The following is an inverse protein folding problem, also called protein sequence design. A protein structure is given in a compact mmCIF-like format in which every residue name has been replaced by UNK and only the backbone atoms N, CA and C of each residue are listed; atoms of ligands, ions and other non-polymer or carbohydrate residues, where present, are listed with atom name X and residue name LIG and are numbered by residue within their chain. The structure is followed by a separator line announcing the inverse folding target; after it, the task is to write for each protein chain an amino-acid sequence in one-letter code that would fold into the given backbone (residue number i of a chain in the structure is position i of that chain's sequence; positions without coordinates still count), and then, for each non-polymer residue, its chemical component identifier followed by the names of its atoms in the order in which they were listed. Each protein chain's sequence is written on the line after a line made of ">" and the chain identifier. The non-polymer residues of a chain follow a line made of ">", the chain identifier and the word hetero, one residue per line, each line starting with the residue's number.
data_IF_253434760631
#
_entry.id   IF_253434760631
#
_cell.length_a   1.000
_cell.length_b   1.000
_cell.length_c   1.000
_cell.angle_alpha   90.00
_cell.angle_beta   90.00
_cell.angle_gamma   90.00
#
_symmetry.space_group_name_H-M   'P 1'
#
loop_
_entity.id
_entity.type
_entity.pdbx_description
1 polymer ?
#
# COMPACT_ATOMS: atom_id res chain seq x y z
N UNK A 1 -11.78 -13.42 -2.25
CA UNK A 1 -11.28 -12.86 -1.71
C UNK A 1 -12.36 -12.69 -0.42
N UNK A 2 -12.08 -12.60 0.87
CA UNK A 2 -13.21 -12.63 2.20
C UNK A 2 -12.71 -10.90 2.14
N UNK A 3 -14.28 -10.30 2.00
CA UNK A 3 -14.31 -8.86 2.31
C UNK A 3 -13.68 -8.57 3.41
N UNK A 4 -12.81 -7.62 3.62
CA UNK A 4 -12.44 -6.99 5.27
C UNK A 4 -13.59 -5.82 5.62
N UNK A 5 -13.76 -6.31 6.83
CA UNK A 5 -15.26 -5.58 6.75
C UNK A 5 -14.52 -3.91 7.24
N UNK A 6 -15.20 -2.86 7.00
CA UNK A 6 -14.55 -1.38 6.98
C UNK A 6 -15.16 -1.12 8.16
N UNK A 7 -16.55 -1.45 8.84
CA UNK A 7 -16.98 -0.99 10.30
C UNK A 7 -17.63 0.24 9.84
N UNK A 8 -18.09 0.52 8.74
CA UNK A 8 -18.81 1.94 8.11
C UNK A 8 -20.01 1.53 7.16
N UNK A 9 -20.95 3.02 7.23
CA UNK A 9 -21.92 2.83 7.30
C UNK A 9 -22.23 2.51 5.48
N UNK A 10 -21.58 3.78 4.92
CA UNK A 10 -21.38 3.63 3.83
C UNK A 10 -19.81 3.35 2.89
N UNK A 11 -19.59 3.36 1.73
CA UNK A 11 -18.45 2.99 1.04
C UNK A 11 -18.68 3.31 -0.01
N UNK A 12 -18.82 4.91 -0.54
CA UNK A 12 -18.42 5.94 -1.48
C UNK A 12 -17.80 6.43 -1.32
N UNK A 13 -16.99 6.04 -2.79
CA UNK A 13 -15.65 6.54 -2.87
C UNK A 13 -15.46 7.02 -4.56
N UNK A 14 -14.57 7.96 -4.64
CA UNK A 14 -14.46 8.15 -5.91
C UNK A 14 -14.09 6.95 -6.86
N UNK A 15 -14.59 7.70 -8.45
CA UNK A 15 -14.23 6.25 -9.14
C UNK A 15 -13.51 7.28 -10.79
N UNK A 16 -12.55 6.32 -11.04
CA UNK A 16 -11.88 6.97 -12.22
C UNK A 16 -12.63 7.08 -13.19
N UNK A 17 -12.58 8.21 -14.12
CA UNK A 17 -13.31 8.22 -15.71
C UNK A 17 -13.39 7.15 -16.26
N UNK A 18 -13.74 6.49 -17.57
CA UNK A 18 -13.43 5.45 -18.54
C UNK A 18 -13.26 5.93 -19.41
N UNK A 19 -11.56 5.89 -19.65
CA UNK A 19 -11.06 6.55 -21.01
C UNK A 19 -10.47 5.18 -21.12
N UNK A 20 -10.02 5.63 -22.75
CA UNK A 20 -9.04 4.66 -23.37
C UNK A 20 -8.03 5.05 -23.85
N UNK A 21 -7.96 6.18 -23.60
CA UNK A 21 -6.11 6.87 -24.09
C UNK A 21 -5.97 8.31 -22.82
N UNK A 22 -4.80 8.23 -22.80
CA UNK A 22 -4.47 9.76 -21.91
C UNK A 22 -5.01 10.79 -22.69
N UNK A 23 -5.52 11.90 -21.54
CA UNK A 23 -6.22 13.35 -22.31
C UNK A 23 -5.08 13.84 -23.05
N UNK A 24 -5.17 14.75 -24.01
CA UNK A 24 -4.39 15.26 -25.06
C UNK A 24 -3.41 16.49 -23.86
N UNK A 25 -4.26 17.00 -22.89
CA UNK A 25 -3.39 17.87 -21.61
C UNK A 25 -2.40 17.44 -21.10
N UNK A 26 -2.58 15.89 -20.92
CA UNK A 26 -1.87 14.93 -19.77
C UNK A 26 -0.56 14.87 -20.42
N UNK A 27 0.51 14.71 -19.47
CA UNK A 27 2.18 14.51 -20.15
C UNK A 27 2.51 12.97 -19.53
N UNK A 28 2.69 12.85 -21.55
CA UNK A 28 3.29 11.59 -22.06
C UNK A 28 4.16 11.17 -21.85
N UNK A 29 5.35 11.57 -21.59
CA UNK A 29 6.83 11.32 -21.46
C UNK A 29 7.10 10.57 -20.96
N UNK A 30 6.92 9.09 -21.45
CA UNK A 30 7.88 7.74 -20.19
C UNK A 30 9.07 8.30 -19.88
N UNK A 31 9.96 8.68 -20.33
CA UNK A 31 11.02 8.49 -19.33
C UNK A 31 11.64 9.39 -18.25
N UNK A 32 10.92 10.80 -18.65
CA UNK A 32 10.32 11.66 -17.61
C UNK A 32 9.62 11.15 -16.31
N UNK A 33 8.57 10.05 -16.44
CA UNK A 33 7.68 9.82 -15.50
C UNK A 33 8.32 8.83 -15.04
N UNK A 34 9.08 7.45 -15.53
CA UNK A 34 9.72 6.61 -14.59
C UNK A 34 10.75 7.46 -13.74
N UNK A 35 11.72 8.56 -14.35
CA UNK A 35 12.46 8.68 -13.30
C UNK A 35 11.97 9.87 -11.94
N UNK A 36 10.79 10.30 -12.53
CA UNK A 36 9.97 10.92 -11.43
C UNK A 36 9.59 9.98 -10.22
N UNK A 37 8.89 8.26 -10.63
CA UNK A 37 8.66 7.49 -9.97
C UNK A 37 9.48 6.77 -9.42
N UNK A 38 11.11 6.81 -9.65
CA UNK A 38 11.95 6.39 -8.92
C UNK A 38 12.78 7.13 -7.80
N UNK A 39 12.83 8.34 -8.37
CA UNK A 39 12.79 9.76 -7.19
C UNK A 39 12.39 9.92 -6.32
N UNK A 40 10.54 9.83 -6.20
CA UNK A 40 10.03 9.95 -4.98
C UNK A 40 10.00 8.40 -4.23
N UNK A 41 10.28 7.00 -4.99
CA UNK A 41 10.60 5.87 -4.33
C UNK A 41 11.86 6.40 -3.10
N UNK A 42 12.84 6.52 -4.02
CA UNK A 42 14.27 6.65 -2.98
C UNK A 42 13.94 7.71 -1.97
N UNK A 43 13.17 8.53 -2.01
CA UNK A 43 12.75 9.67 -1.05
C UNK A 43 11.37 8.90 0.05
N UNK A 44 11.32 7.66 0.14
CA UNK A 44 10.50 6.94 0.74
C UNK A 44 8.97 7.02 0.34
N UNK A 45 8.17 7.67 -0.59
CA UNK A 45 7.02 7.31 -0.47
C UNK A 45 6.79 6.64 -0.81
N UNK A 46 5.31 6.25 -0.93
CA UNK A 46 4.81 4.84 -0.79
C UNK A 46 4.30 4.79 -2.49
N UNK A 47 4.04 3.99 -3.40
CA UNK A 47 3.12 3.60 -4.72
C UNK A 47 1.75 4.21 -4.63
N UNK A 48 0.99 4.68 -3.81
CA UNK A 48 0.15 4.76 -3.89
C UNK A 48 -0.31 6.25 -4.23
N UNK A 49 0.67 7.09 -2.58
CA UNK A 49 1.05 7.95 -2.49
C UNK A 49 2.01 8.68 -4.12
N UNK A 50 2.87 8.06 -4.71
CA UNK A 50 3.52 8.94 -5.94
C UNK A 50 2.25 8.94 -6.87
N UNK A 51 1.40 8.15 -7.24
CA UNK A 51 0.35 7.88 -8.09
C UNK A 51 -0.42 9.22 -7.50
N UNK A 52 -0.90 9.79 -6.50
CA UNK A 52 -1.79 10.94 -6.20
C UNK A 52 -0.26 11.94 -6.60
N UNK A 53 0.84 12.48 -6.27
CA UNK A 53 1.68 12.95 -6.79
C UNK A 53 1.68 13.64 -8.10
N UNK A 54 1.91 11.82 -8.84
CA UNK A 54 1.96 12.36 -10.64
C UNK A 54 0.64 12.79 -11.26
N UNK A 55 -0.45 12.73 -10.44
CA UNK A 55 -1.62 13.13 -10.56
C UNK A 55 -1.72 14.79 -10.51
N UNK A 56 -1.68 15.01 -9.55
CA UNK A 56 -2.00 16.74 -8.98
C UNK A 56 -0.61 17.66 -9.34
N UNK A 57 0.59 16.72 -9.40
CA UNK A 57 2.07 18.16 -9.72
C UNK A 57 2.34 17.75 -11.15
N UNK A 58 2.10 16.55 -11.49
CA UNK A 58 2.63 16.45 -12.63
C UNK A 58 1.56 16.15 -13.77
N UNK A 59 0.83 16.36 -13.87
CA UNK A 59 -0.67 16.33 -14.87
C UNK A 59 -0.38 14.71 -15.67
N UNK A 60 -0.11 13.80 -14.78
CA UNK A 60 -0.26 12.27 -15.07
C UNK A 60 -1.48 11.72 -13.98
N UNK A 61 -2.95 11.61 -14.89
CA UNK A 61 -3.78 11.32 -14.62
C UNK A 61 -3.87 9.37 -14.32
N UNK A 62 -3.37 8.98 -15.06
CA UNK A 62 -2.94 7.35 -14.83
C UNK A 62 -1.77 6.98 -15.52
N UNK A 63 -0.70 6.36 -14.76
CA UNK A 63 0.78 6.41 -15.18
C UNK A 63 0.40 5.13 -16.28
N UNK A 64 -0.53 4.29 -15.87
CA UNK A 64 -0.70 2.97 -16.85
C UNK A 64 -0.94 3.53 -18.61
N UNK A 65 -1.86 4.13 -18.22
CA UNK A 65 -2.60 4.63 -19.86
C UNK A 65 -1.42 6.06 -20.73
N UNK A 66 -0.57 6.57 -19.57
CA UNK A 66 0.63 7.14 -20.20
C UNK A 66 2.12 6.36 -20.58
N UNK A 67 2.12 4.95 -19.88
CA UNK A 67 3.65 4.80 -20.15
C UNK A 67 3.66 3.12 -20.58
N UNK A 68 2.29 2.78 -20.82
CA UNK A 68 1.43 0.79 -20.69
C UNK A 68 2.11 -0.04 -19.66
N UNK A 69 3.30 0.83 -18.39
CA UNK A 69 3.29 -0.18 -17.14
C UNK A 69 2.20 0.55 -16.18
N UNK A 70 2.85 0.12 -14.92
CA UNK A 70 2.32 0.11 -13.53
C UNK A 70 3.20 0.63 -13.11
N UNK A 71 3.16 1.63 -12.10
CA UNK A 71 3.78 2.22 -10.49
C UNK A 71 4.74 0.79 -10.20
N UNK A 72 4.04 -0.25 -9.84
CA UNK A 72 4.91 -1.46 -9.10
C UNK A 72 5.56 -1.98 -9.98
N UNK A 73 5.10 -2.20 -11.42
CA UNK A 73 6.06 -2.84 -12.59
C UNK A 73 7.44 -1.71 -12.53
N UNK A 74 7.22 -0.85 -13.14
CA UNK A 74 8.05 0.07 -13.18
C UNK A 74 9.05 0.20 -11.91
N UNK A 75 8.56 0.18 -10.76
CA UNK A 75 9.73 -0.01 -9.57
C UNK A 75 10.12 -1.34 -9.42
N UNK A 76 9.59 -2.51 -9.68
CA UNK A 76 10.17 -4.25 -9.97
C UNK A 76 11.61 -4.08 -11.15
N UNK A 77 11.05 -3.06 -12.24
CA UNK A 77 12.34 -3.26 -13.16
C UNK A 77 13.67 -2.84 -12.97
N UNK A 78 13.53 -1.34 -11.79
CA UNK A 78 14.89 -0.48 -11.23
C UNK A 78 15.09 -1.13 -9.86
N UNK A 79 14.51 -2.61 -9.91
CA UNK A 79 14.85 -3.53 -8.32
C UNK A 79 14.90 -2.62 -7.07
N UNK A 80 13.56 -1.74 -7.06
CA UNK A 80 13.04 -0.94 -5.72
C UNK A 80 11.97 -1.19 -5.00
N UNK A 81 11.93 -2.30 -5.25
CA UNK A 81 10.81 -2.68 -4.58
C UNK A 81 10.58 -3.31 -3.03
N UNK A 82 9.89 -3.09 -2.41
CA UNK A 82 10.18 -3.41 -0.72
C UNK A 82 9.90 -5.28 -0.70
N UNK A 83 10.26 -6.11 0.17
CA UNK A 83 9.82 -7.12 -0.05
C UNK A 83 8.59 -7.85 0.83
N UNK A 84 8.38 -6.81 1.56
CA UNK A 84 6.79 -6.56 2.00
C UNK A 84 5.74 -5.94 1.04
N UNK A 85 4.90 -6.47 0.86
CA UNK A 85 3.66 -5.77 0.16
C UNK A 85 3.04 -4.19 0.93
N UNK A 86 3.10 -2.84 0.48
CA UNK A 86 3.05 -2.16 1.20
C UNK A 86 1.79 -1.99 2.10
N UNK A 87 0.68 -2.76 1.86
CA UNK A 87 -0.89 -2.69 1.90
C UNK A 87 -0.62 -3.25 3.48
N UNK A 88 0.21 -4.58 3.10
CA UNK A 88 0.89 -5.08 4.84
C UNK A 88 1.31 -4.70 5.31
N UNK A 89 2.43 -3.91 5.09
CA UNK A 89 3.50 -3.29 5.71
C UNK A 89 2.41 -2.02 6.76
N UNK A 90 2.03 -1.21 5.83
CA UNK A 90 1.06 -0.22 6.58
C UNK A 90 0.28 -0.73 7.57
N UNK A 91 -0.15 -2.05 7.39
CA UNK A 91 -1.07 -2.49 8.81
C UNK A 91 -0.48 -2.93 9.69
N UNK A 92 1.32 -3.42 9.27
CA UNK A 92 1.45 -3.90 10.33
C UNK A 92 1.89 -3.22 11.39
N UNK A 93 2.68 -2.00 10.60
CA UNK A 93 2.63 -0.54 11.35
C UNK A 93 1.41 -0.05 12.31
N UNK A 94 0.47 -0.23 12.16
CA UNK A 94 -0.38 0.36 12.63
C UNK A 94 -0.79 -0.18 14.14
N UNK A 95 -0.66 -1.59 13.86
CA UNK A 95 -1.10 -2.99 14.32
C UNK A 95 -0.16 -2.39 15.99
N UNK A 96 1.45 -2.05 15.45
CA UNK A 96 2.64 -1.99 16.39
C UNK A 96 2.11 -0.33 17.07
N UNK A 97 2.08 0.64 16.39
CA UNK A 97 1.22 1.51 16.91
C UNK A 97 0.32 1.60 18.10
N UNK A 98 -0.97 0.70 17.89
CA UNK A 98 -1.97 0.40 18.82
C UNK A 98 -1.47 -0.51 19.84
N UNK A 99 -0.33 -1.46 19.98
CA UNK A 99 0.14 -1.92 20.98
C UNK A 99 0.76 -1.35 21.68
N UNK A 100 1.87 -0.27 21.04
CA UNK A 100 2.00 0.33 21.96
C UNK A 100 1.43 1.30 22.82
N UNK A 101 0.43 2.10 22.42
CA UNK A 101 -0.73 2.70 23.02
C UNK A 101 -1.25 1.92 23.93
N UNK A 102 -1.75 0.70 23.66
CA UNK A 102 -2.16 -0.36 24.84
C UNK A 102 -1.43 -0.60 26.11
N UNK A 103 -0.05 -0.48 25.89
CA UNK A 103 0.93 -0.72 26.92
C UNK A 103 0.65 0.22 27.30
N UNK A 104 0.33 1.75 27.44
CA UNK A 104 0.07 2.99 28.41
C UNK A 104 -1.19 2.84 28.60
N UNK A 105 -2.20 2.68 27.99
CA UNK A 105 -4.00 2.60 28.01
C UNK A 105 -4.17 1.69 28.15
N UNK A 106 -3.91 0.59 29.27
CA UNK A 106 -4.55 -0.57 29.20
C UNK A 106 -6.56 -0.70 28.99
N UNK A 107 -6.90 0.69 29.76
CA UNK A 107 -8.49 0.73 29.88
C UNK A 107 -9.13 0.80 28.64
N UNK A 108 -8.61 1.58 27.53
CA UNK A 108 -8.95 1.80 26.21
C UNK A 108 -9.26 0.39 25.44
N UNK A 109 -10.87 -0.34 25.81
CA UNK A 109 -11.53 -1.07 25.05
C UNK A 109 -11.91 -0.56 23.58
N UNK A 110 -11.83 0.56 23.28
CA UNK A 110 -12.04 0.81 21.85
C UNK A 110 -10.51 0.37 20.98
N UNK A 111 -9.86 0.94 21.44
CA UNK A 111 -8.33 0.61 20.49
C UNK A 111 -8.29 -0.59 20.98
N UNK A 112 -8.59 -1.32 21.99
CA UNK A 112 -8.20 -3.12 22.40
C UNK A 112 -8.58 -3.51 20.88
N UNK A 113 -10.28 -2.95 20.65
CA UNK A 113 -10.98 -3.71 19.60
C UNK A 113 -10.73 -3.63 18.29
N UNK A 114 -10.03 -2.36 18.30
CA UNK A 114 -9.04 -1.98 16.95
C UNK A 114 -8.23 -2.63 16.47
N UNK A 115 -7.75 -3.07 17.27
CA UNK A 115 -5.67 -4.51 17.27
C UNK A 115 -6.70 -4.85 16.48
N UNK A 116 -7.67 -6.06 17.17
CA UNK A 116 -8.29 -7.02 16.87
C UNK A 116 -8.89 -7.11 15.35
N UNK A 117 -8.96 -6.12 15.02
CA UNK A 117 -9.58 -6.04 13.60
C UNK A 117 -8.48 -5.73 12.24
N UNK A 118 -7.27 -4.66 12.97
CA UNK A 118 -6.52 -4.94 12.37
C UNK A 118 -5.73 -6.02 12.01
N UNK A 119 -5.12 -6.60 13.45
CA UNK A 119 -4.64 -7.96 13.09
C UNK A 119 -5.66 -9.66 12.43
N UNK A 120 -7.13 -8.91 12.69
CA UNK A 120 -7.92 -10.07 11.09
C UNK A 120 -7.66 -9.62 10.33
N UNK A 121 -7.37 -8.33 9.97
CA UNK A 121 -6.67 -7.94 8.24
C UNK A 121 -5.32 -8.40 8.41
N UNK A 122 -4.46 -8.23 8.54
CA UNK A 122 -3.37 -8.66 8.55
C UNK A 122 -3.10 -10.30 8.07
N UNK A 123 -3.68 -11.03 8.97
CA UNK A 123 -3.76 -12.32 8.43
C UNK A 123 -4.35 -12.94 7.65
N UNK A 124 -5.49 -12.35 7.40
CA UNK A 124 -6.40 -12.50 5.93
C UNK A 124 -5.36 -12.16 4.90
N UNK A 125 -4.70 -10.84 5.21
CA UNK A 125 -3.66 -10.50 3.22
C UNK A 125 -2.30 -11.49 3.95
N UNK A 126 -1.88 -12.26 4.48
CA UNK A 126 -1.14 -13.04 4.78
C UNK A 126 -1.14 -14.05 4.25
N UNK A 127 -2.43 -14.68 3.90
CA UNK A 127 -2.89 -15.96 3.45
C UNK A 127 -3.27 -15.80 2.58
N UNK A 128 -3.68 -14.65 1.38
CA UNK A 128 -4.05 -13.98 0.54
C UNK A 128 -2.76 -13.97 -0.70
N UNK A 129 -1.56 -13.58 -0.08
CA UNK A 129 -0.23 -13.13 -0.25
C UNK A 129 0.84 -14.07 -0.36
N UNK A 130 0.55 -15.33 0.50
CA UNK A 130 1.21 -16.87 0.40
C UNK A 130 0.97 -17.79 -0.35
N UNK A 131 -1.00 -17.53 -1.05
CA UNK A 131 -1.32 -18.39 -1.54
C UNK A 131 -1.18 -17.37 -3.37
N UNK A 132 -0.61 -16.02 -3.77
CA UNK A 132 0.09 -15.53 -4.71
C UNK A 132 1.27 -15.61 -4.90
N UNK A 133 2.13 -16.40 -4.25
CA UNK A 133 3.49 -16.55 -4.15
C UNK A 133 4.19 -15.48 -4.04
N UNK A 134 3.93 -14.20 -3.26
CA UNK A 134 4.15 -12.71 -2.81
C UNK A 134 5.55 -12.94 -1.58
N UNK A 135 4.45 -14.12 -0.76
CA UNK A 135 5.02 -13.98 0.43
C UNK A 135 5.50 -15.77 0.53
N UNK A 136 6.57 -15.83 0.81
CA UNK A 136 7.18 -17.62 1.24
C UNK A 136 6.26 -18.32 2.07
N UNK A 137 5.69 -19.53 1.64
CA UNK A 137 4.78 -20.21 2.12
C UNK A 137 4.85 -20.40 3.65
N UNK A 138 5.90 -20.12 4.01
CA UNK A 138 5.50 -20.04 5.98
C UNK A 138 6.23 -18.94 6.73
N UNK A 139 5.32 -18.16 5.85
CA UNK A 139 5.18 -16.38 6.20
C UNK A 139 3.56 -16.34 7.63
N UNK A 140 4.42 -16.28 8.96
CA UNK A 140 3.18 -16.14 9.71
C UNK A 140 3.43 -14.76 10.50
N UNK A 141 2.21 -14.09 11.07
CA UNK A 141 2.75 -12.64 11.51
C UNK A 141 2.35 -13.29 12.67
N UNK A 142 3.77 -13.00 13.18
CA UNK A 142 3.90 -12.63 14.82
C UNK A 142 4.35 -11.21 15.09
N UNK A 143 3.96 -10.45 15.95
CA UNK A 143 3.70 -9.41 16.68
C UNK A 143 5.01 -8.94 16.73
N UNK A 144 5.91 -9.48 17.31
CA UNK A 144 7.47 -9.70 17.79
C UNK A 144 8.19 -9.75 16.87
N UNK A 145 8.27 -10.45 15.62
CA UNK A 145 8.54 -10.41 14.24
C UNK A 145 8.59 -9.40 13.74
N UNK A 146 7.09 -9.08 13.49
CA UNK A 146 6.93 -7.26 12.99
C UNK A 146 7.44 -6.83 12.89
N UNK A 147 8.45 -5.91 14.00
CA UNK A 147 9.00 -4.75 14.48
C UNK A 147 10.35 -4.72 13.72
N UNK A 148 11.34 -6.36 13.80
CA UNK A 148 12.31 -6.57 13.08
C UNK A 148 12.23 -6.61 12.05
N UNK A 149 11.18 -7.01 10.63
CA UNK A 149 10.35 -6.94 9.52
C UNK A 149 10.50 -5.38 9.16
N UNK A 150 10.02 -4.61 10.27
CA UNK A 150 9.50 -3.42 9.25
C UNK A 150 10.67 -2.31 9.78
N UNK A 151 12.00 -2.47 10.95
CA UNK A 151 13.13 -2.02 10.80
C UNK A 151 13.99 -2.09 9.43
N UNK A 152 14.07 -3.20 8.80
CA UNK A 152 14.78 -3.17 7.54
C UNK A 152 14.00 -2.46 6.26
#
# INVERSE_FOLDING_TARGET
>A
MARMHARRRGKSCSVRPYRKQAPAWSNTDIKAIEKIIVDLRKEGTSSAKIGLILRDRYCVPDVKMATGKRIGDILKEYKIESEIPEDLRHLMIKALGLRKHLGENKKDLHNKRQLHLVEAKIRRLVKYYTGTKKLPAGFTYKPETAEILLSR
#
